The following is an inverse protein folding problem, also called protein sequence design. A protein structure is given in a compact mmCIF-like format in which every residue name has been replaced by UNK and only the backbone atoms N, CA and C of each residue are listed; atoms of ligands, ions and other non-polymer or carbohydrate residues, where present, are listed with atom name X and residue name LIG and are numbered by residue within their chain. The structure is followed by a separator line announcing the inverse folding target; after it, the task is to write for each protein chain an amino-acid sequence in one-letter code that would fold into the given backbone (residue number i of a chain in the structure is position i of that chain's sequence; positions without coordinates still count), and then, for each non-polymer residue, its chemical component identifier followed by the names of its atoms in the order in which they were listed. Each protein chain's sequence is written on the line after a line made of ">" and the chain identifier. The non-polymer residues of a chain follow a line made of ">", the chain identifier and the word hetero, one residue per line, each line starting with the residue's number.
data_IF_230655285617
#
_entry.id   IF_230655285617
#
_cell.length_a   1.000
_cell.length_b   1.000
_cell.length_c   1.000
_cell.angle_alpha   90.00
_cell.angle_beta   90.00
_cell.angle_gamma   90.00
#
_symmetry.space_group_name_H-M   'P 1'
#
loop_
_entity.id
_entity.type
_entity.pdbx_description
1 polymer ?
#
# COMPACT_ATOMS: atom_id res chain seq x y z
N UNK A 1 -5.67 21.65 15.46
CA UNK A 1 -4.64 20.89 15.82
C UNK A 1 -5.44 19.27 16.26
N UNK A 2 -5.43 18.43 16.21
CA UNK A 2 -6.39 17.05 16.56
C UNK A 2 -5.31 17.00 18.00
N UNK A 3 -5.94 16.64 18.95
CA UNK A 3 -5.58 16.55 20.43
C UNK A 3 -6.00 15.13 20.55
N UNK A 4 -5.04 14.17 20.43
CA UNK A 4 -4.93 12.91 20.39
C UNK A 4 -5.66 12.17 21.45
N UNK A 5 -5.40 12.56 22.73
CA UNK A 5 -6.24 12.27 24.07
C UNK A 5 -7.85 12.04 24.39
N UNK A 6 -8.22 12.82 22.57
CA UNK A 6 -9.84 13.55 22.86
C UNK A 6 -10.17 12.16 21.63
N UNK A 7 -9.67 11.76 20.68
CA UNK A 7 -9.24 10.64 19.87
C UNK A 7 -9.10 9.32 20.70
N UNK A 8 -8.51 9.12 20.95
CA UNK A 8 -7.78 8.02 21.92
C UNK A 8 -8.48 7.55 23.08
N UNK A 9 -9.52 8.65 23.96
CA UNK A 9 -10.03 8.14 25.14
C UNK A 9 -9.44 7.87 25.79
N UNK A 10 -7.82 8.57 25.77
CA UNK A 10 -7.50 7.47 27.44
C UNK A 10 -7.08 9.38 28.03
N UNK A 11 -7.46 9.11 29.62
CA UNK A 11 -6.95 10.01 30.69
C UNK A 11 -5.70 10.31 30.92
N UNK A 12 -4.32 9.41 31.10
CA UNK A 12 -3.28 9.20 30.89
C UNK A 12 -2.59 8.00 30.29
N UNK A 13 -1.39 8.59 30.01
CA UNK A 13 -0.47 7.59 29.28
C UNK A 13 0.88 7.73 30.86
N UNK A 14 1.31 6.16 30.81
CA UNK A 14 2.58 6.34 31.63
C UNK A 14 3.68 6.42 31.50
N UNK A 15 4.21 6.42 30.33
CA UNK A 15 5.14 7.72 30.09
C UNK A 15 5.22 8.36 28.37
N UNK A 16 6.66 9.11 28.30
CA UNK A 16 6.51 9.55 27.33
C UNK A 16 6.41 8.70 25.97
N UNK A 17 7.31 7.65 26.22
CA UNK A 17 7.44 6.49 25.33
C UNK A 17 6.04 5.67 24.87
N UNK A 18 5.37 5.74 25.29
CA UNK A 18 3.80 5.48 25.74
C UNK A 18 2.98 6.16 24.43
N UNK A 19 3.05 7.62 25.15
CA UNK A 19 2.57 8.40 24.24
C UNK A 19 2.75 8.63 23.11
N UNK A 20 4.10 8.40 22.48
CA UNK A 20 4.97 8.89 21.15
C UNK A 20 4.36 7.46 20.60
N UNK A 21 4.48 6.57 20.77
CA UNK A 21 3.98 5.10 19.95
C UNK A 21 2.66 5.39 19.12
N UNK A 22 1.88 5.77 20.73
CA UNK A 22 0.45 5.81 20.30
C UNK A 22 -0.01 6.96 19.39
N UNK A 23 0.85 8.17 18.91
CA UNK A 23 0.71 9.08 18.51
C UNK A 23 1.34 8.91 17.09
N UNK A 24 2.20 7.47 16.54
CA UNK A 24 2.63 7.37 15.21
C UNK A 24 1.54 6.17 15.06
N UNK A 25 0.74 5.29 15.34
CA UNK A 25 0.00 4.51 15.16
C UNK A 25 -1.29 4.85 14.85
N UNK A 26 -1.37 6.16 15.88
CA UNK A 26 -2.64 7.15 15.50
C UNK A 26 -2.71 7.90 13.92
N UNK A 27 -1.60 7.88 14.28
CA UNK A 27 -1.26 8.85 12.39
C UNK A 27 -0.91 8.32 11.17
N UNK A 28 -0.65 7.14 11.76
CA UNK A 28 -0.53 5.68 10.59
C UNK A 28 -1.91 5.84 10.08
N UNK A 29 -3.21 5.03 10.88
CA UNK A 29 -4.46 5.22 10.55
C UNK A 29 -5.11 6.22 10.15
N UNK A 30 -4.86 7.42 10.87
CA UNK A 30 -5.33 8.85 9.98
C UNK A 30 -5.08 9.06 8.97
N UNK A 31 -3.90 8.90 8.54
CA UNK A 31 -3.45 9.41 7.61
C UNK A 31 -3.62 7.77 6.12
N UNK A 32 -3.39 6.49 6.56
CA UNK A 32 -3.78 5.65 5.54
C UNK A 32 -5.92 5.57 5.03
N UNK A 33 -6.07 6.14 6.33
CA UNK A 33 -7.89 6.87 6.09
C UNK A 33 -7.86 7.25 4.69
N UNK A 34 -7.25 8.55 5.10
CA UNK A 34 -7.34 10.00 4.22
C UNK A 34 -7.07 9.25 2.78
N UNK A 35 -5.72 8.30 2.39
CA UNK A 35 -5.55 7.41 1.66
C UNK A 35 -6.65 6.73 0.86
N UNK A 36 -7.01 5.74 1.49
CA UNK A 36 -7.97 5.16 1.09
C UNK A 36 -9.55 5.74 1.04
N UNK A 37 -9.86 7.08 1.14
CA UNK A 37 -10.99 8.30 0.97
C UNK A 37 -10.36 8.50 -0.69
N UNK A 38 -9.17 8.97 -0.91
CA UNK A 38 -9.18 9.41 -2.22
C UNK A 38 -9.22 8.52 -3.02
N UNK A 39 -8.40 7.43 -2.49
CA UNK A 39 -8.75 5.94 -3.88
C UNK A 39 -10.37 5.40 -4.01
N UNK A 40 -11.21 5.73 -3.01
CA UNK A 40 -12.23 4.86 -3.30
C UNK A 40 -13.04 4.86 -4.05
N UNK A 41 -13.17 6.54 -5.20
CA UNK A 41 -13.69 7.03 -6.55
C UNK A 41 -13.03 5.62 -8.06
N UNK A 42 -11.83 5.60 -7.75
CA UNK A 42 -11.19 4.36 -8.35
C UNK A 42 -11.53 2.95 -8.03
N UNK A 43 -11.92 2.87 -7.10
CA UNK A 43 -12.11 1.47 -6.65
C UNK A 43 -10.72 0.81 -6.48
N UNK A 44 -9.77 1.15 -6.26
CA UNK A 44 -8.49 0.86 -5.66
C UNK A 44 -8.55 0.83 -4.08
N UNK A 45 -7.53 -0.44 -3.69
CA UNK A 45 -7.06 -0.85 -2.28
C UNK A 45 -5.75 0.07 -2.18
N UNK A 46 -5.37 0.25 -0.79
CA UNK A 46 -4.32 0.81 -0.49
C UNK A 46 -3.21 0.27 -1.00
N UNK A 47 -3.18 -1.24 -0.67
CA UNK A 47 -2.32 -2.64 -1.27
C UNK A 47 -2.30 -2.19 -2.81
N UNK A 48 -3.41 -2.41 -3.70
CA UNK A 48 -3.59 -2.04 -4.97
C UNK A 48 -2.60 -0.64 -5.34
N UNK A 49 -2.99 0.19 -5.10
CA UNK A 49 -2.13 1.53 -5.09
C UNK A 49 -0.61 1.63 -4.61
N UNK A 50 -0.34 0.90 -3.42
CA UNK A 50 0.91 0.21 -3.41
C UNK A 50 1.53 -0.26 -4.71
N UNK A 51 1.34 -1.60 -5.34
CA UNK A 51 1.91 -1.90 -6.40
C UNK A 51 1.49 -0.97 -7.44
N UNK A 52 0.89 -0.27 -7.91
CA UNK A 52 0.61 0.75 -8.64
C UNK A 52 1.89 2.00 -9.00
N UNK A 53 2.42 2.59 -6.90
CA UNK A 53 3.01 3.06 -7.11
C UNK A 53 4.58 2.28 -7.20
N UNK A 54 5.00 1.46 -6.96
CA UNK A 54 6.12 0.20 -7.57
C UNK A 54 6.24 0.27 -9.22
N UNK A 55 5.16 -0.24 -9.65
CA UNK A 55 5.07 0.18 -11.29
C UNK A 55 5.24 1.20 -12.02
N UNK A 56 4.52 2.25 -11.18
CA UNK A 56 5.13 3.52 -11.73
C UNK A 56 6.44 4.25 -11.77
N UNK A 57 7.26 3.63 -10.63
CA UNK A 57 8.70 3.75 -10.24
C UNK A 57 9.67 3.10 -11.40
N UNK A 58 9.00 2.26 -12.04
CA UNK A 58 9.90 1.00 -12.97
C UNK A 58 9.26 1.21 -14.49
N UNK A 59 8.47 2.19 -14.48
CA UNK A 59 8.21 2.79 -15.65
C UNK A 59 9.26 3.62 -16.49
N UNK A 60 9.75 3.23 -17.61
CA UNK A 60 8.98 2.34 -18.62
C UNK A 60 9.37 0.84 -18.48
N UNK A 61 10.45 0.56 -17.48
CA UNK A 61 11.16 -0.95 -17.49
C UNK A 61 9.59 -2.27 -17.03
N UNK A 62 9.82 -2.89 -17.25
CA UNK A 62 8.63 -3.59 -16.68
C UNK A 62 8.98 -4.37 -15.65
N UNK A 63 8.03 -4.92 -14.95
CA UNK A 63 8.30 -5.73 -13.30
C UNK A 63 7.56 -7.17 -13.23
N UNK A 64 8.53 -7.82 -12.54
CA UNK A 64 7.95 -9.39 -12.18
C UNK A 64 7.42 -8.85 -10.82
N UNK A 65 6.52 -9.92 -11.07
CA UNK A 65 5.73 -10.52 -9.20
C UNK A 65 6.87 -10.10 -8.16
N UNK A 66 8.04 -10.75 -8.13
CA UNK A 66 9.07 -11.12 -7.13
C UNK A 66 9.78 -10.07 -6.91
N UNK A 67 9.21 -9.14 -7.99
CA UNK A 67 10.17 -7.78 -7.78
C UNK A 67 9.64 -7.13 -6.80
N UNK A 68 7.94 -6.50 -7.29
CA UNK A 68 7.09 -6.33 -6.21
C UNK A 68 6.78 -6.43 -5.19
N UNK A 69 6.67 -8.30 -4.96
CA UNK A 69 6.79 -8.78 -3.59
C UNK A 69 7.83 -8.03 -3.15
N UNK A 70 9.12 -8.29 -3.12
CA UNK A 70 10.33 -7.39 -2.72
C UNK A 70 9.84 -5.60 -1.73
N UNK A 71 9.43 -5.47 -2.66
CA UNK A 71 9.52 -3.73 -2.02
C UNK A 71 7.52 -3.27 -1.97
N UNK A 72 6.74 -4.17 -1.88
CA UNK A 72 5.25 -3.93 -1.09
C UNK A 72 5.45 -3.71 0.74
N UNK A 73 5.00 -3.02 0.72
CA UNK A 73 5.28 -3.03 2.47
C UNK A 73 4.10 -3.85 2.63
N UNK A 74 3.11 -4.60 2.78
CA UNK A 74 2.61 -5.69 3.52
C UNK A 74 2.91 -6.88 2.56
N UNK A 75 3.82 -7.57 3.27
CA UNK A 75 4.53 -8.60 3.12
C UNK A 75 3.24 -9.99 3.11
N UNK A 76 2.40 -9.76 3.80
CA UNK A 76 2.06 -10.89 3.96
C UNK A 76 0.16 -11.05 3.16
N UNK A 77 0.25 -9.99 1.61
CA UNK A 77 -0.44 -9.53 0.53
C UNK A 77 -0.05 -11.08 -0.58
N UNK A 78 -1.21 -11.48 -0.87
CA UNK A 78 -1.25 -12.51 -2.44
C UNK A 78 -0.43 -10.99 -3.86
N UNK A 79 0.07 -11.02 -3.70
CA UNK A 79 0.65 -9.96 -4.82
C UNK A 79 0.49 -10.36 -6.15
N UNK A 80 0.25 -11.81 -6.68
CA UNK A 80 -0.30 -12.05 -7.68
C UNK A 80 -1.49 -11.69 -8.01
N UNK A 81 -2.32 -12.12 -6.79
CA UNK A 81 -3.60 -11.75 -6.98
C UNK A 81 -4.28 -10.66 -7.33
N UNK A 82 -3.43 -9.54 -6.50
CA UNK A 82 -3.27 -7.48 -6.34
C UNK A 82 -3.29 -7.52 -7.91
N UNK A 83 -2.02 -7.92 -8.60
CA UNK A 83 -1.44 -7.28 -9.66
C UNK A 83 -2.74 -7.81 -10.59
N UNK A 84 -3.22 -9.30 -10.66
CA UNK A 84 -4.49 -9.47 -11.35
C UNK A 84 -5.72 -9.00 -11.60
N UNK A 85 -6.19 -8.58 -10.04
CA UNK A 85 -7.07 -7.68 -9.98
C UNK A 85 -7.14 -5.94 -10.84
N UNK A 86 -5.63 -5.57 -10.59
CA UNK A 86 -5.16 -4.55 -11.34
C UNK A 86 -5.37 -4.01 -12.91
N UNK A 87 -4.74 -5.55 -13.52
CA UNK A 87 -4.88 -5.92 -14.97
C UNK A 87 -6.56 -6.07 -15.16
N UNK A 88 -7.52 -6.60 -14.38
CA UNK A 88 -8.34 -6.95 -14.56
C UNK A 88 -9.93 -5.16 -15.12
N UNK A 89 -8.55 -4.67 -14.41
CA UNK A 89 -8.98 -2.90 -14.04
C UNK A 89 -8.79 -2.16 -15.00
N UNK A 90 -7.67 -2.28 -16.05
CA UNK A 90 -6.86 -1.65 -17.01
C UNK A 90 -5.95 -1.06 -16.25
N UNK A 91 -5.54 -1.01 -15.35
CA UNK A 91 -4.70 -0.46 -14.72
C UNK A 91 -3.08 -0.62 -14.74
N UNK A 92 -2.99 -2.53 -15.09
CA UNK A 92 -1.69 -2.74 -15.45
C UNK A 92 -1.61 -3.53 -16.40
N UNK A 93 -0.84 -3.80 -17.15
CA UNK A 93 -0.94 -4.63 -18.64
C UNK A 93 0.26 -6.03 -18.60
N UNK A 94 0.02 -7.03 -18.68
CA UNK A 94 0.94 -8.19 -18.84
C UNK A 94 1.57 -8.43 -20.14
N UNK A 95 2.71 -8.94 -19.70
CA UNK A 95 3.86 -8.81 -20.75
C UNK A 95 4.84 -9.87 -21.10
N UNK A 96 4.65 -10.77 -22.24
CA UNK A 96 5.53 -11.99 -21.97
C UNK A 96 7.16 -11.61 -22.15
N UNK A 97 7.91 -12.37 -20.84
CA UNK A 97 9.18 -11.77 -21.24
C UNK A 97 9.78 -13.20 -21.97
N UNK A 98 10.30 -12.88 -23.37
CA UNK A 98 10.94 -13.87 -24.39
C UNK A 98 12.10 -14.54 -23.92
N UNK A 99 12.87 -14.20 -23.25
CA UNK A 99 14.06 -14.83 -22.63
C UNK A 99 14.14 -15.71 -21.58
N UNK A 100 12.89 -15.96 -20.82
CA UNK A 100 12.28 -17.61 -19.78
C UNK A 100 11.28 -17.36 -19.30
N UNK A 101 10.13 -18.09 -19.18
CA UNK A 101 8.90 -18.22 -18.74
C UNK A 101 8.51 -17.62 -17.85
N UNK A 102 8.27 -16.13 -17.82
CA UNK A 102 8.07 -15.18 -16.36
C UNK A 102 7.16 -14.17 -17.03
N UNK A 103 6.16 -13.95 -16.43
CA UNK A 103 5.36 -12.71 -16.87
C UNK A 103 6.01 -11.41 -16.02
N UNK A 104 5.68 -10.34 -17.03
CA UNK A 104 6.16 -9.05 -16.34
C UNK A 104 5.23 -7.91 -16.46
N UNK A 105 5.33 -7.46 -15.57
CA UNK A 105 3.79 -5.88 -15.47
C UNK A 105 4.74 -4.74 -15.90
#
# INVERSE_FOLDING_TARGET
>A
MVQLQKEVKTSKFENVFQQALVNVIFTYHWSNQKVKDILTPFDITTQQYNVLRILRGQYPSPATVNMIKNRILDKMSDTSRIVDRLIQKGYAEKSVNSGLFNYCY
#
